data_IF_792891330636
#
_entry.id   IF_792891330636
#
_cell.length_a   1.000
_cell.length_b   1.000
_cell.length_c   1.000
_cell.angle_alpha   90.00
_cell.angle_beta   90.00
_cell.angle_gamma   90.00
#
_symmetry.space_group_name_H-M   'P 1'
#
loop_
_entity.id
_entity.type
_entity.pdbx_description
1 polymer ?
#
# COMPACT_ATOMS: atom_id res chain seq x y z
N UNK A 1 -22.50 55.27 -11.04
CA UNK A 1 -21.72 54.21 -9.96
C UNK A 1 -23.20 53.26 -9.59
N UNK A 2 -23.18 51.60 -10.00
CA UNK A 2 -23.64 50.60 -9.78
C UNK A 2 -22.88 49.64 -9.07
N UNK A 3 -23.13 49.14 -7.77
CA UNK A 3 -22.82 48.15 -6.70
C UNK A 3 -22.79 46.96 -7.94
N UNK A 4 -21.50 46.72 -7.58
CA UNK A 4 -21.38 45.30 -8.00
C UNK A 4 -20.93 44.29 -6.97
N UNK A 5 -22.06 43.63 -6.71
CA UNK A 5 -22.44 42.48 -5.39
C UNK A 5 -21.35 41.41 -5.99
N UNK A 6 -20.36 41.12 -5.17
CA UNK A 6 -19.10 40.14 -4.67
C UNK A 6 -20.31 38.68 -4.89
N UNK A 7 -19.59 37.74 -5.66
CA UNK A 7 -20.04 36.35 -5.25
C UNK A 7 -19.93 35.78 -3.92
N UNK A 8 -20.54 34.84 -3.68
CA UNK A 8 -20.48 33.88 -2.76
C UNK A 8 -19.16 33.10 -2.46
N UNK A 9 -18.61 32.91 -1.69
CA UNK A 9 -17.14 31.57 -1.72
C UNK A 9 -17.70 30.43 -1.40
N UNK A 10 -17.81 30.14 -2.82
CA UNK A 10 -18.09 28.43 -3.09
C UNK A 10 -17.12 27.92 -2.25
N UNK A 11 -17.72 27.14 -0.92
CA UNK A 11 -16.91 25.97 -0.58
C UNK A 11 -17.40 24.56 -1.72
N UNK A 12 -15.94 24.22 -2.28
CA UNK A 12 -15.25 23.30 -3.62
C UNK A 12 -16.26 21.46 -2.52
N UNK A 13 -17.45 21.66 -2.89
CA UNK A 13 -18.28 20.32 -2.33
C UNK A 13 -17.95 19.27 -3.57
N UNK A 14 -17.13 18.88 -4.10
CA UNK A 14 -16.96 18.01 -5.13
C UNK A 14 -17.34 16.57 -4.72
N UNK A 15 -18.52 15.84 -5.11
CA UNK A 15 -18.56 14.98 -4.40
C UNK A 15 -18.33 13.41 -5.02
N UNK A 16 -17.16 13.00 -5.08
CA UNK A 16 -16.53 11.98 -5.06
C UNK A 16 -15.80 11.42 -3.83
N UNK A 17 -16.32 10.22 -3.33
CA UNK A 17 -16.47 9.37 -2.05
C UNK A 17 -14.93 8.98 -2.57
N UNK A 18 -13.55 9.72 -2.83
CA UNK A 18 -12.34 9.02 -2.65
C UNK A 18 -11.68 8.41 -1.00
N UNK A 19 -11.99 7.71 -1.03
CA UNK A 19 -10.72 6.84 0.34
C UNK A 19 -10.07 7.99 0.83
N UNK A 20 -8.99 8.87 0.12
CA UNK A 20 -7.81 9.90 0.33
C UNK A 20 -8.48 10.56 0.87
N UNK A 21 -9.33 11.20 0.87
CA UNK A 21 -10.30 12.33 1.30
C UNK A 21 -9.83 12.22 3.07
N UNK A 22 -9.76 11.38 3.71
CA UNK A 22 -9.27 10.79 5.19
C UNK A 22 -8.51 11.17 5.30
N UNK A 23 -7.00 11.15 4.58
CA UNK A 23 -5.82 11.45 5.07
C UNK A 23 -5.72 13.34 4.49
N UNK A 24 -7.23 13.93 4.73
CA UNK A 24 -7.22 15.78 4.50
C UNK A 24 -7.82 15.66 5.64
N UNK A 25 -8.68 14.39 6.53
CA UNK A 25 -9.49 15.23 7.37
C UNK A 25 -9.20 16.29 8.42
N UNK A 26 -7.80 16.24 8.94
CA UNK A 26 -7.86 17.62 9.50
C UNK A 26 -7.47 18.57 8.63
N UNK A 27 -7.76 18.70 7.66
CA UNK A 27 -7.76 20.05 6.65
C UNK A 27 -9.41 20.95 6.94
N UNK A 28 -9.75 22.17 7.77
CA UNK A 28 -10.68 22.49 8.23
C UNK A 28 -11.03 23.64 6.72
N UNK A 29 -10.29 24.64 6.15
CA UNK A 29 -10.01 25.52 5.40
C UNK A 29 -8.96 25.81 4.51
N UNK A 30 -9.13 25.41 3.19
CA UNK A 30 -8.35 26.03 1.65
C UNK A 30 -8.93 27.18 1.09
N UNK A 31 -7.52 27.90 1.67
CA UNK A 31 -7.96 29.68 0.87
C UNK A 31 -6.98 30.05 -0.15
N UNK A 32 -7.76 30.28 -1.45
CA UNK A 32 -6.12 31.41 -2.03
C UNK A 32 -6.52 32.61 -1.49
N UNK A 33 -5.27 33.29 -1.11
CA UNK A 33 -5.03 34.75 -0.94
C UNK A 33 -4.55 35.26 -1.64
N UNK A 34 -4.35 34.72 -2.66
CA UNK A 34 -3.82 35.74 -4.14
C UNK A 34 -3.57 34.32 -4.86
N UNK A 35 -3.48 34.86 -6.49
CA UNK A 35 -2.75 33.77 -7.25
C UNK A 35 -1.55 32.98 -7.13
N UNK A 36 -0.42 32.84 -6.09
CA UNK A 36 0.57 32.20 -5.55
C UNK A 36 0.48 31.94 -4.58
N UNK A 37 -0.52 31.93 -3.59
CA UNK A 37 -0.37 31.54 -2.01
C UNK A 37 -1.80 31.24 -1.66
N UNK A 38 -1.41 29.96 -1.32
CA UNK A 38 -2.63 29.09 -0.75
C UNK A 38 -2.41 28.60 0.64
N UNK A 39 -3.36 29.04 1.45
CA UNK A 39 -3.40 29.12 2.70
C UNK A 39 -4.24 27.50 3.71
N UNK A 40 -3.94 26.87 4.05
CA UNK A 40 -4.57 25.76 5.12
C UNK A 40 -4.78 25.95 6.22
N UNK A 41 -6.18 25.94 6.57
CA UNK A 41 -6.39 25.79 7.99
C UNK A 41 -6.59 24.37 8.92
N UNK A 42 -5.91 24.08 9.78
CA UNK A 42 -5.64 22.56 10.47
C UNK A 42 -7.08 22.76 11.16
N UNK A 43 -7.69 21.51 11.81
CA UNK A 43 -8.72 21.55 13.08
C UNK A 43 -7.91 20.71 14.28
N UNK A 44 -6.53 20.55 13.61
CA UNK A 44 -5.43 20.08 14.70
C UNK A 44 -4.16 20.24 14.40
N UNK A 45 -3.73 20.61 15.25
CA UNK A 45 -1.65 20.59 14.97
C UNK A 45 -1.59 19.00 14.10
N UNK A 46 -0.56 19.13 13.44
CA UNK A 46 -0.12 17.74 12.47
C UNK A 46 1.52 18.68 11.44
N UNK A 47 1.93 17.83 12.47
CA UNK A 47 3.68 18.48 11.82
C UNK A 47 3.54 17.80 10.03
N UNK A 48 3.22 16.82 10.07
CA UNK A 48 3.72 15.99 8.54
C UNK A 48 2.50 16.50 7.35
N UNK A 49 1.77 17.62 7.37
CA UNK A 49 1.27 17.97 6.80
C UNK A 49 1.81 18.35 5.77
N UNK A 50 2.97 19.33 5.19
CA UNK A 50 3.73 19.18 3.72
C UNK A 50 3.74 17.89 3.54
N UNK A 51 4.29 16.67 3.83
CA UNK A 51 4.63 15.68 3.50
C UNK A 51 3.61 15.37 2.83
N UNK A 52 2.11 14.90 3.18
CA UNK A 52 1.16 14.66 2.55
C UNK A 52 1.00 15.00 1.50
N UNK A 53 1.34 16.62 0.78
CA UNK A 53 1.76 16.48 -0.23
C UNK A 53 2.80 15.47 -1.31
N UNK A 54 3.34 15.15 -1.17
CA UNK A 54 4.37 14.19 -2.08
C UNK A 54 3.05 12.77 -1.54
N UNK A 55 1.98 12.29 -1.28
CA UNK A 55 1.13 11.52 -1.65
C UNK A 55 0.22 11.69 -3.33
N UNK A 56 0.31 10.50 -4.14
CA UNK A 56 0.20 10.39 -5.26
C UNK A 56 -1.68 10.53 -5.34
N UNK A 57 -2.24 10.89 -4.58
CA UNK A 57 -3.71 11.35 -5.06
C UNK A 57 -3.78 12.57 -4.49
N UNK A 58 -2.87 13.09 -4.42
CA UNK A 58 -2.38 14.87 -3.85
C UNK A 58 -1.53 15.81 -5.18
N UNK A 59 -1.67 15.04 -6.91
CA UNK A 59 -1.53 15.38 -7.72
C UNK A 59 -2.32 16.93 -7.91
N UNK A 60 -1.85 18.19 -8.43
CA UNK A 60 -2.74 19.22 -8.73
C UNK A 60 -2.96 18.97 -10.17
N UNK A 61 -4.41 19.29 -10.65
CA UNK A 61 -5.02 19.18 -12.02
C UNK A 61 -5.11 20.37 -12.36
N UNK A 62 -6.04 20.70 -13.46
CA UNK A 62 -6.08 21.75 -14.51
C UNK A 62 -7.81 21.69 -13.80
N UNK A 63 -8.08 22.87 -13.04
CA UNK A 63 -9.94 23.47 -12.40
C UNK A 63 -10.35 22.77 -13.88
N UNK A 64 -10.22 23.20 -15.07
CA UNK A 64 -11.21 23.42 -15.62
C UNK A 64 -11.36 21.95 -16.27
N UNK A 65 -10.40 20.87 -16.20
CA UNK A 65 -10.42 19.61 -16.60
C UNK A 65 -10.71 18.70 -15.91
N UNK A 66 -11.31 18.57 -14.67
CA UNK A 66 -11.69 17.77 -13.26
C UNK A 66 -12.01 16.84 -13.64
N UNK A 67 -13.21 16.99 -14.97
CA UNK A 67 -14.25 15.65 -15.33
C UNK A 67 -13.63 14.91 -16.58
N UNK A 68 -12.36 14.99 -17.10
CA UNK A 68 -12.04 14.45 -17.78
C UNK A 68 -10.65 13.73 -17.40
N UNK A 69 -10.48 13.43 -16.55
CA UNK A 69 -9.23 13.77 -16.03
C UNK A 69 -9.03 12.22 -16.41
N UNK A 70 -10.01 11.25 -16.31
CA UNK A 70 -10.06 9.43 -16.29
C UNK A 70 -9.26 9.35 -17.09
N UNK A 71 -9.35 9.99 -18.59
CA UNK A 71 -9.53 9.67 -20.25
C UNK A 71 -8.33 10.44 -21.01
N UNK A 72 -8.34 11.72 -20.43
CA UNK A 72 -7.66 12.78 -20.68
C UNK A 72 -7.06 13.92 -19.77
N UNK A 73 -5.76 13.23 -19.31
CA UNK A 73 -5.27 13.75 -17.74
C UNK A 73 -4.40 14.66 -18.69
N UNK A 74 -4.66 16.32 -17.54
CA UNK A 74 -3.67 17.17 -17.52
C UNK A 74 -3.21 17.79 -16.59
N UNK A 75 -2.51 18.30 -16.43
CA UNK A 75 -1.30 18.60 -15.73
C UNK A 75 0.10 19.23 -15.65
N UNK A 76 0.80 19.19 -14.81
CA UNK A 76 2.27 20.23 -14.78
C UNK A 76 3.26 19.86 -15.38
N UNK A 77 3.10 18.08 -15.19
CA UNK A 77 4.11 17.49 -15.71
C UNK A 77 5.55 17.58 -16.64
N UNK A 78 5.86 16.90 -17.01
CA UNK A 78 7.30 16.78 -17.94
C UNK A 78 7.09 16.35 -19.07
N UNK A 79 5.69 15.02 -18.92
CA UNK A 79 5.44 14.65 -20.28
C UNK A 79 3.49 15.25 -20.07
N UNK A 80 3.58 15.10 -21.73
CA UNK A 80 1.83 15.26 -22.09
C UNK A 80 0.99 13.73 -22.35
N UNK A 81 -0.03 13.46 -22.16
CA UNK A 81 -0.40 12.61 -22.51
C UNK A 81 -0.79 12.70 -24.48
N UNK A 82 -0.92 11.42 -24.72
CA UNK A 82 -0.81 11.28 -25.99
C UNK A 82 -2.17 10.64 -26.77
N UNK A 83 -1.66 8.87 -26.17
CA UNK A 83 -2.48 8.41 -26.03
C UNK A 83 -2.88 7.19 -25.18
N UNK A 84 -3.92 6.11 -25.04
CA UNK A 84 -4.04 5.01 -23.94
C UNK A 84 -5.10 3.99 -24.65
N UNK A 85 -3.98 3.09 -25.19
CA UNK A 85 -4.80 1.86 -25.90
C UNK A 85 -4.48 0.74 -24.67
N UNK A 86 -6.27 0.60 -24.18
CA UNK A 86 -6.11 -0.64 -22.93
C UNK A 86 -5.79 -2.00 -23.44
N UNK A 87 -4.58 -2.27 -22.80
CA UNK A 87 -4.44 -3.69 -22.33
C UNK A 87 -2.68 -3.43 -23.67
N UNK A 88 -2.42 -2.44 -24.20
CA UNK A 88 -1.29 -2.28 -24.62
C UNK A 88 -0.48 -1.48 -24.53
N UNK A 89 -0.83 -0.14 -24.29
CA UNK A 89 0.23 0.56 -24.08
C UNK A 89 -0.56 2.37 -23.94
N UNK A 90 0.80 2.73 -23.15
CA UNK A 90 0.23 4.24 -22.55
C UNK A 90 1.68 5.38 -23.80
N UNK A 91 1.23 5.94 -24.17
CA UNK A 91 2.20 7.13 -25.38
C UNK A 91 2.06 8.06 -24.05
N UNK A 92 3.35 9.01 -24.11
CA UNK A 92 3.21 10.44 -23.84
C UNK A 92 4.48 11.16 -24.56
N UNK A 93 4.15 12.42 -24.42
CA UNK A 93 4.92 13.22 -25.68
C UNK A 93 5.38 13.67 -24.47
N UNK A 94 6.63 14.58 -24.83
CA UNK A 94 7.53 15.59 -24.11
C UNK A 94 6.55 16.85 -23.72
N UNK A 95 6.60 17.19 -22.90
CA UNK A 95 6.34 18.82 -22.54
C UNK A 95 6.98 20.09 -22.74
N UNK A 96 6.85 20.55 -23.88
CA UNK A 96 7.81 22.01 -23.96
C UNK A 96 7.63 23.15 -23.60
N UNK A 97 6.76 23.27 -22.55
CA UNK A 97 6.27 24.06 -21.25
C UNK A 97 6.25 23.75 -19.85
N UNK A 98 7.42 22.36 -19.91
CA UNK A 98 7.66 22.12 -18.64
C UNK A 98 8.47 23.21 -17.86
N UNK A 99 8.19 23.35 -16.53
CA UNK A 99 8.64 24.80 -15.69
C UNK A 99 9.97 24.11 -15.19
N UNK A 100 11.17 23.27 -15.45
CA UNK A 100 12.10 23.24 -14.98
C UNK A 100 12.93 23.13 -16.66
N UNK A 101 13.44 24.21 -16.85
CA UNK A 101 14.36 24.43 -18.14
C UNK A 101 15.27 23.46 -18.33
N UNK A 102 15.12 23.00 -19.52
CA UNK A 102 16.01 21.89 -20.15
C UNK A 102 15.49 20.28 -19.82
N UNK A 103 14.57 20.19 -19.47
CA UNK A 103 13.94 19.26 -18.89
C UNK A 103 12.81 18.85 -19.32
N UNK A 104 11.98 17.30 -20.09
CA UNK A 104 12.85 16.61 -19.81
C UNK A 104 13.64 15.59 -21.26
N UNK A 105 14.62 14.93 -20.79
CA UNK A 105 15.31 14.99 -22.19
C UNK A 105 15.31 14.43 -23.13
N UNK A 106 14.01 13.22 -22.46
CA UNK A 106 13.50 12.41 -23.64
C UNK A 106 12.50 13.44 -24.41
N UNK A 107 12.40 12.58 -25.71
CA UNK A 107 11.10 13.35 -26.88
C UNK A 107 9.90 12.93 -26.60
N UNK A 108 9.53 11.64 -25.58
CA UNK A 108 8.35 11.15 -25.12
C UNK A 108 8.93 9.29 -24.02
N UNK A 109 7.56 9.45 -23.81
CA UNK A 109 7.72 7.35 -23.04
C UNK A 109 6.66 6.91 -23.45
N UNK A 110 6.83 5.74 -23.89
CA UNK A 110 6.33 4.36 -24.12
C UNK A 110 6.05 3.57 -23.35
N UNK A 111 4.53 3.18 -22.26
CA UNK A 111 4.75 2.61 -21.56
C UNK A 111 4.00 1.04 -21.99
N UNK A 112 4.47 0.00 -22.26
CA UNK A 112 3.93 -1.35 -22.79
C UNK A 112 3.36 -2.05 -21.83
N UNK A 113 2.23 -2.62 -21.88
CA UNK A 113 1.69 -4.09 -21.12
C UNK A 113 2.38 -5.03 -21.56
N UNK A 114 2.79 -5.41 -21.14
CA UNK A 114 3.08 -7.35 -21.16
C UNK A 114 2.97 -7.64 -19.77
N UNK A 115 2.42 -8.53 -20.29
CA UNK A 115 1.68 -9.56 -19.13
C UNK A 115 2.35 -11.07 -18.60
N UNK A 116 3.00 -11.29 -19.68
CA UNK A 116 3.68 -12.49 -19.48
C UNK A 116 5.17 -12.55 -19.25
N UNK A 117 5.37 -12.82 -17.83
CA UNK A 117 6.96 -12.70 -17.26
C UNK A 117 7.69 -12.82 -18.18
N UNK A 118 7.62 -13.99 -18.88
CA UNK A 118 8.89 -14.50 -20.01
C UNK A 118 9.00 -13.72 -21.36
N UNK A 119 7.82 -12.77 -21.73
CA UNK A 119 7.79 -11.88 -22.87
C UNK A 119 8.31 -10.78 -22.38
N UNK A 120 8.53 -9.86 -21.16
CA UNK A 120 9.17 -8.99 -20.53
C UNK A 120 10.37 -9.53 -20.67
N UNK A 121 11.04 -10.30 -19.90
CA UNK A 121 12.66 -10.90 -19.77
C UNK A 121 13.17 -10.45 -21.15
N UNK A 122 12.46 -11.44 -21.97
CA UNK A 122 12.89 -11.71 -23.90
C UNK A 122 12.80 -10.34 -24.18
N UNK A 123 12.11 -8.70 -24.03
CA UNK A 123 11.79 -7.69 -24.66
C UNK A 123 13.22 -6.75 -23.65
N UNK A 124 13.26 -6.95 -23.05
CA UNK A 124 14.26 -6.38 -22.20
C UNK A 124 15.63 -6.83 -22.17
N UNK A 125 16.02 -8.61 -22.91
CA UNK A 125 16.99 -8.55 -23.37
C UNK A 125 17.91 -8.34 -24.41
N UNK A 126 16.37 -8.58 -25.62
CA UNK A 126 16.75 -7.83 -26.92
C UNK A 126 16.34 -6.67 -27.05
N UNK A 127 16.55 -5.92 -26.04
CA UNK A 127 16.42 -4.04 -26.48
C UNK A 127 14.71 -3.84 -26.45
N UNK A 128 13.99 -4.36 -26.97
CA UNK A 128 12.84 -3.79 -27.12
C UNK A 128 12.05 -2.88 -26.46
N UNK A 129 12.53 -2.85 -25.41
CA UNK A 129 12.22 -2.07 -23.91
C UNK A 129 13.33 -1.41 -23.51
N UNK A 130 13.52 -0.35 -22.77
CA UNK A 130 14.93 0.23 -22.45
C UNK A 130 14.85 0.26 -20.76
N UNK A 131 13.25 -0.11 -20.04
CA UNK A 131 13.07 -0.42 -18.71
C UNK A 131 12.14 -1.72 -18.27
N UNK A 132 12.35 -2.54 -17.71
CA UNK A 132 11.22 -3.40 -17.12
C UNK A 132 11.20 -3.02 -15.63
N UNK A 133 9.67 -2.48 -15.45
CA UNK A 133 9.59 -2.22 -14.02
C UNK A 133 8.61 -3.73 -13.36
N UNK A 134 9.55 -3.70 -11.99
CA UNK A 134 9.22 -5.17 -11.61
C UNK A 134 9.39 -6.64 -11.91
N UNK A 135 11.12 -6.42 -12.22
CA UNK A 135 11.67 -7.76 -12.37
C UNK A 135 11.16 -9.19 -11.36
N UNK A 136 10.60 -10.44 -12.14
CA UNK A 136 10.71 -11.76 -11.18
C UNK A 136 11.45 -11.37 -10.12
N UNK A 137 11.30 -11.92 -9.30
CA UNK A 137 11.86 -12.15 -7.87
C UNK A 137 13.21 -13.33 -8.26
N UNK A 138 12.21 -14.31 -8.69
CA UNK A 138 13.46 -15.84 -9.42
C UNK A 138 14.66 -15.30 -10.02
N UNK A 139 14.44 -14.30 -11.11
CA UNK A 139 15.19 -14.09 -12.19
C UNK A 139 16.23 -12.62 -11.46
N UNK A 140 16.00 -12.63 -10.68
CA UNK A 140 17.14 -11.12 -10.23
C UNK A 140 18.43 -11.32 -10.47
N UNK A 141 18.47 -12.97 -10.07
CA UNK A 141 20.05 -13.47 -9.93
C UNK A 141 20.74 -13.49 -11.39
N UNK A 142 19.96 -13.90 -12.16
CA UNK A 142 20.40 -13.73 -13.67
C UNK A 142 20.34 -12.50 -14.29
N UNK A 143 19.94 -11.18 -13.74
CA UNK A 143 20.60 -10.08 -14.17
C UNK A 143 21.65 -9.24 -13.54
N UNK A 144 22.09 -10.14 -12.06
CA UNK A 144 23.16 -9.13 -11.30
C UNK A 144 24.81 -8.95 -11.82
N UNK A 145 24.74 -10.03 -12.71
CA UNK A 145 25.95 -10.00 -13.82
C UNK A 145 25.88 -9.89 -15.65
N UNK A 146 24.40 -9.19 -15.82
CA UNK A 146 24.67 -9.36 -17.67
C UNK A 146 25.04 -8.57 -18.16
N UNK A 147 25.79 -8.87 -19.23
CA UNK A 147 26.42 -8.04 -19.87
C UNK A 147 25.68 -6.36 -20.37
N UNK A 148 24.18 -6.43 -20.31
CA UNK A 148 23.83 -5.58 -21.18
C UNK A 148 22.70 -4.86 -20.30
N UNK A 149 21.89 -5.94 -19.15
CA UNK A 149 20.66 -5.25 -18.29
C UNK A 149 21.56 -4.92 -17.56
N UNK A 150 20.81 -3.74 -16.08
CA UNK A 150 21.20 -3.81 -15.24
C UNK A 150 20.41 -3.73 -14.15
N UNK A 151 20.22 -4.47 -13.52
CA UNK A 151 18.95 -4.96 -11.92
C UNK A 151 19.47 -4.00 -11.12
N UNK A 152 19.24 -3.33 -11.08
CA UNK A 152 18.75 -1.76 -9.68
C UNK A 152 17.71 -2.66 -8.81
N UNK A 153 17.77 -2.77 -7.57
CA UNK A 153 16.97 -3.08 -6.22
C UNK A 153 17.31 -1.83 -5.53
N UNK A 154 16.00 -1.08 -5.01
CA UNK A 154 15.91 -0.17 -3.83
C UNK A 154 15.12 -0.70 -2.56
N UNK A 155 15.25 -0.69 -1.55
CA UNK A 155 14.34 -0.88 -0.52
C UNK A 155 12.99 -0.17 -0.15
N UNK A 156 11.99 -0.96 -0.67
CA UNK A 156 10.47 -0.01 -0.37
C UNK A 156 9.82 -0.07 1.04
N UNK A 157 8.60 0.88 1.13
CA UNK A 157 7.98 0.43 2.27
C UNK A 157 7.08 -0.15 2.37
N UNK A 158 6.94 -1.46 0.77
CA UNK A 158 6.06 -2.03 0.29
C UNK A 158 5.78 -3.19 1.65
N UNK A 159 4.78 -3.43 1.73
CA UNK A 159 4.20 -4.62 2.82
C UNK A 159 3.45 -5.14 2.19
N UNK A 160 3.32 -6.70 2.03
CA UNK A 160 2.80 -7.54 2.04
C UNK A 160 2.67 -8.82 3.56
N UNK A 161 1.36 -8.97 3.76
CA UNK A 161 0.95 -10.22 4.91
C UNK A 161 -0.08 -10.54 4.30
N UNK A 162 -0.49 -11.23 5.57
CA UNK A 162 -1.84 -12.74 6.19
C UNK A 162 -2.59 -11.45 6.64
N UNK A 163 -3.64 -11.28 6.36
CA UNK A 163 -4.64 -10.22 6.96
C UNK A 163 -5.70 -11.00 7.51
N UNK A 164 -6.54 -11.14 8.56
CA UNK A 164 -6.97 -11.49 9.95
C UNK A 164 -8.19 -10.57 9.93
N UNK A 165 -9.67 -11.27 9.54
CA UNK A 165 -10.47 -10.02 10.06
C UNK A 165 -11.05 -10.27 11.51
N UNK A 166 -10.91 -9.35 12.58
CA UNK A 166 -10.86 -9.42 14.09
C UNK A 166 -12.32 -9.11 14.64
N UNK A 167 -13.52 -9.31 13.26
CA UNK A 167 -14.50 -9.66 13.70
C UNK A 167 -15.59 -10.71 13.46
N UNK A 168 -14.53 -11.64 12.57
CA UNK A 168 -15.17 -12.45 12.32
C UNK A 168 -14.15 -14.08 12.87
N UNK A 169 -15.14 -14.92 13.12
CA UNK A 169 -14.87 -16.39 13.84
C UNK A 169 -13.91 -17.36 13.24
N UNK A 170 -13.11 -17.51 13.02
CA UNK A 170 -11.90 -17.88 14.62
C UNK A 170 -11.03 -16.45 14.58
N UNK A 171 -11.12 -15.57 13.82
CA UNK A 171 -10.19 -14.72 14.19
C UNK A 171 -10.69 -13.42 15.39
N UNK A 172 -11.87 -13.32 15.51
CA UNK A 172 -12.66 -12.03 16.71
C UNK A 172 -11.45 -12.92 18.40
N UNK A 173 -10.97 -13.89 18.36
CA UNK A 173 -10.09 -14.49 19.36
C UNK A 173 -8.69 -14.18 19.42
N UNK A 174 -8.42 -13.55 20.21
CA UNK A 174 -6.72 -13.42 19.81
C UNK A 174 -5.43 -14.49 20.11
N UNK A 175 -6.05 -15.75 20.63
CA UNK A 175 -5.40 -17.16 20.90
C UNK A 175 -5.34 -17.59 19.69
N UNK A 176 -6.22 -17.32 18.73
CA UNK A 176 -6.54 -18.43 17.46
C UNK A 176 -5.59 -17.31 16.60
N UNK A 177 -5.38 -15.79 16.43
CA UNK A 177 -4.58 -14.73 15.80
C UNK A 177 -2.56 -15.40 16.57
N UNK A 178 -2.67 -15.45 17.77
CA UNK A 178 -1.81 -15.61 18.17
C UNK A 178 -1.01 -17.07 17.82
N UNK A 179 -1.84 -17.90 17.82
CA UNK A 179 -1.34 -19.74 17.51
C UNK A 179 -1.05 -19.56 15.97
N UNK A 180 -1.56 -18.95 15.25
CA UNK A 180 -1.46 -19.13 13.72
C UNK A 180 -0.02 -18.43 13.73
N UNK A 181 0.57 -16.77 14.15
CA UNK A 181 1.79 -15.87 14.76
C UNK A 181 2.48 -17.02 14.53
N UNK A 182 2.66 -17.97 15.50
CA UNK A 182 3.66 -19.28 16.27
C UNK A 182 3.51 -20.11 14.97
N UNK A 183 3.20 -20.43 14.09
CA UNK A 183 3.38 -21.46 12.69
C UNK A 183 4.27 -20.83 12.04
N UNK A 184 4.50 -19.64 11.61
CA UNK A 184 5.14 -19.07 10.81
C UNK A 184 6.52 -18.65 10.95
N UNK A 185 7.44 -18.87 10.54
CA UNK A 185 8.80 -18.73 10.22
C UNK A 185 9.19 -17.68 8.70
N UNK A 186 9.42 -16.39 9.35
CA UNK A 186 9.29 -15.44 8.60
C UNK A 186 10.75 -14.94 8.05
N UNK A 187 11.72 -15.96 7.99
CA UNK A 187 12.82 -16.00 7.33
C UNK A 187 12.83 -16.69 5.82
N UNK A 188 12.50 -18.44 6.31
CA UNK A 188 11.84 -18.91 5.43
C UNK A 188 10.66 -18.56 4.23
N UNK A 189 9.70 -17.76 4.70
CA UNK A 189 8.75 -17.12 4.04
C UNK A 189 9.49 -16.06 3.08
N UNK A 190 10.43 -15.54 3.69
CA UNK A 190 10.75 -13.85 2.93
C UNK A 190 11.68 -14.90 2.01
N UNK A 191 12.70 -16.12 1.89
CA UNK A 191 12.95 -16.98 1.13
C UNK A 191 12.23 -17.77 0.00
N UNK A 192 11.08 -18.21 0.41
CA UNK A 192 10.27 -18.74 -0.56
C UNK A 192 9.32 -18.38 -1.41
N UNK A 193 8.88 -16.60 -0.87
CA UNK A 193 8.41 -16.59 -1.07
C UNK A 193 8.45 -15.05 -2.39
N UNK A 194 10.03 -14.39 -2.01
CA UNK A 194 10.08 -13.08 -2.91
C UNK A 194 11.88 -13.68 -3.03
N UNK A 195 12.44 -14.52 -2.97
CA UNK A 195 13.69 -14.98 -3.17
C UNK A 195 14.72 -14.38 -2.13
N UNK A 196 14.50 -14.22 -1.08
CA UNK A 196 15.69 -13.50 0.02
C UNK A 196 15.83 -11.27 -0.69
N UNK A 197 14.40 -11.90 -1.64
CA UNK A 197 14.49 -9.40 -2.18
C UNK A 197 13.79 -8.87 -1.13
N UNK A 198 13.78 -9.32 0.02
CA UNK A 198 13.04 -8.34 1.29
C UNK A 198 13.65 -8.88 2.26
N UNK A 199 12.73 -8.90 3.09
CA UNK A 199 13.48 -8.64 5.05
C UNK A 199 12.49 -9.29 5.45
N UNK A 200 12.19 -9.68 6.38
CA UNK A 200 11.19 -10.09 7.44
C UNK A 200 10.93 -9.06 8.54
N UNK A 201 9.75 -8.68 8.67
CA UNK A 201 9.12 -7.47 9.41
C UNK A 201 8.06 -8.40 10.65
N UNK A 202 8.24 -7.18 11.61
CA UNK A 202 6.61 -8.11 13.11
C UNK A 202 5.58 -6.21 12.80
N UNK A 203 5.75 -5.61 11.84
CA UNK A 203 5.27 -4.54 11.56
C UNK A 203 5.16 -3.75 10.47
N UNK A 204 4.05 -3.52 9.90
CA UNK A 204 3.98 -2.73 8.75
C UNK A 204 4.86 -1.63 8.42
N UNK A 205 6.03 -1.06 9.36
CA UNK A 205 6.78 0.31 9.30
C UNK A 205 8.05 -1.02 8.80
N UNK A 206 8.88 -0.81 7.73
CA UNK A 206 9.93 -1.29 7.31
C UNK A 206 11.17 -1.13 7.95
N UNK A 207 11.90 -2.06 8.08
CA UNK A 207 12.82 -2.72 9.41
C UNK A 207 14.26 -1.21 9.10
N UNK A 208 14.17 -0.54 7.70
CA UNK A 208 15.01 0.84 7.47
C UNK A 208 14.30 1.99 7.81
N UNK A 209 13.52 2.09 8.41
CA UNK A 209 12.56 3.14 8.97
C UNK A 209 13.00 3.37 10.56
N UNK A 210 13.18 5.24 10.79
CA UNK A 210 13.73 5.49 11.86
C UNK A 210 12.72 5.22 13.25
N UNK A 211 11.61 4.92 12.53
CA UNK A 211 10.55 4.69 13.78
C UNK A 211 10.21 2.64 13.99
N UNK A 212 11.13 2.09 13.24
CA UNK A 212 11.04 0.77 13.75
C UNK A 212 11.29 0.11 14.36
N UNK A 213 10.49 -0.47 15.37
CA UNK A 213 10.60 -1.12 16.79
C UNK A 213 11.85 -1.88 16.66
N UNK A 214 13.54 -1.54 16.58
CA UNK A 214 13.91 -2.82 16.87
C UNK A 214 14.29 -3.78 18.17
N UNK A 215 13.43 -3.58 19.40
CA UNK A 215 13.34 -4.32 20.24
C UNK A 215 12.65 -5.35 20.51
N UNK A 216 11.42 -5.55 19.62
CA UNK A 216 10.97 -6.49 19.36
C UNK A 216 11.50 -7.87 18.46
N UNK A 217 11.47 -8.88 19.12
CA UNK A 217 11.33 -10.07 18.52
C UNK A 217 10.64 -10.68 17.82
N UNK A 218 11.16 -11.44 16.60
CA UNK A 218 10.13 -12.56 15.58
C UNK A 218 10.65 -13.59 16.32
N UNK A 219 9.66 -14.36 17.22
CA UNK A 219 10.39 -15.69 17.94
C UNK A 219 10.39 -16.43 16.45
N UNK A 220 11.60 -17.39 17.00
CA UNK A 220 10.99 -19.09 15.60
C UNK A 220 9.53 -19.56 16.05
N UNK A 221 8.99 -20.71 14.81
CA UNK A 221 7.96 -21.36 15.49
C UNK A 221 7.84 -22.40 16.63
N UNK A 222 6.73 -21.90 17.08
CA UNK A 222 6.73 -22.62 18.23
C UNK A 222 5.06 -23.46 18.15
N UNK A 223 5.19 -24.88 17.47
CA UNK A 223 4.24 -25.29 16.85
C UNK A 223 2.81 -25.96 18.49
N UNK A 224 3.79 -26.36 19.09
CA UNK A 224 3.54 -26.82 20.60
C UNK A 224 2.43 -25.73 21.46
N UNK A 225 2.90 -24.42 21.68
CA UNK A 225 2.20 -23.28 21.76
C UNK A 225 1.31 -22.62 20.99
N UNK A 226 1.29 -22.99 19.63
CA UNK A 226 0.23 -22.97 18.95
C UNK A 226 -1.13 -23.58 19.23
N UNK A 227 -0.34 -25.29 19.22
CA UNK A 227 -1.70 -26.00 19.26
C UNK A 227 -2.60 -25.98 21.04
N UNK A 228 -1.61 -25.52 21.89
CA UNK A 228 -1.82 -25.15 23.06
C UNK A 228 -2.75 -23.88 23.33
N UNK A 229 -2.34 -22.82 22.74
CA UNK A 229 -3.46 -21.77 22.17
C UNK A 229 -4.75 -22.11 21.46
N UNK A 230 -4.68 -22.91 20.14
CA UNK A 230 -5.25 -23.44 20.21
C UNK A 230 -6.94 -24.38 20.90
N UNK A 231 -6.63 -25.13 21.91
CA UNK A 231 -6.97 -25.57 22.45
C UNK A 231 -7.95 -25.01 23.51
N UNK A 232 -7.12 -23.85 24.26
CA UNK A 232 -7.84 -22.98 24.99
C UNK A 232 -8.83 -22.05 24.78
N UNK A 233 -8.81 -21.99 22.97
CA UNK A 233 -9.87 -21.00 22.44
C UNK A 233 -10.59 -22.12 21.97
N UNK A 234 -10.75 -23.31 22.02
CA UNK A 234 -11.75 -23.95 22.34
C UNK A 234 -11.76 -24.91 20.65
N UNK A 235 -10.55 -25.03 19.84
CA UNK A 235 -10.20 -25.79 18.97
C UNK A 235 -8.95 -26.74 19.09
N UNK A 236 -9.26 -27.84 19.87
CA UNK A 236 -7.96 -28.60 20.27
C UNK A 236 -7.85 -29.70 18.82
N UNK A 237 -8.63 -29.57 17.94
CA UNK A 237 -8.39 -30.22 16.83
C UNK A 237 -7.85 -29.60 15.71
N UNK A 238 -8.06 -28.39 15.93
CA UNK A 238 -7.40 -27.09 14.39
C UNK A 238 -9.23 -26.54 13.94
N UNK A 239 -8.68 -26.57 12.80
CA UNK A 239 -9.78 -25.83 12.29
C UNK A 239 -9.62 -25.86 10.91
N UNK A 240 -10.79 -25.42 10.14
CA UNK A 240 -10.86 -25.11 8.06
C UNK A 240 -10.73 -23.43 8.40
N UNK A 241 -10.62 -23.06 7.54
CA UNK A 241 -10.42 -21.50 6.92
C UNK A 241 -10.30 -21.34 5.70
N UNK A 242 -10.92 -20.56 4.62
CA UNK A 242 -10.36 -20.23 3.49
C UNK A 242 -10.16 -18.81 3.15
N UNK A 243 -8.96 -18.85 2.79
CA UNK A 243 -8.14 -17.75 2.64
C UNK A 243 -7.95 -17.13 1.08
N UNK A 244 -8.69 -16.08 1.22
CA UNK A 244 -8.26 -15.53 -0.66
C UNK A 244 -7.22 -15.50 -0.64
N UNK A 245 -7.08 -15.30 -2.07
CA UNK A 245 -5.24 -14.15 -2.97
C UNK A 245 -5.93 -13.81 -4.08
N UNK A 246 -4.73 -12.45 -4.40
CA UNK A 246 -5.06 -11.88 -5.98
C UNK A 246 -4.72 -12.71 -6.86
N UNK A 247 -5.28 -13.34 -7.80
CA UNK A 247 -4.81 -14.28 -8.79
C UNK A 247 -3.81 -13.69 -9.84
N UNK A 248 -3.97 -12.81 -10.01
CA UNK A 248 -2.75 -11.65 -11.05
C UNK A 248 -1.35 -11.21 -9.93
N UNK A 249 -1.05 -11.41 -9.18
CA UNK A 249 0.09 -11.00 -7.97
C UNK A 249 0.46 -12.18 -7.47
N UNK A 250 0.76 -13.06 -8.08
CA UNK A 250 2.12 -13.95 -7.97
C UNK A 250 3.01 -14.27 -6.68
N UNK A 251 3.27 -13.15 -6.17
CA UNK A 251 4.14 -13.04 -5.19
C UNK A 251 2.82 -13.20 -3.52
N UNK A 252 2.11 -12.42 -4.01
CA UNK A 252 0.87 -13.31 -2.74
C UNK A 252 0.09 -14.43 -2.81
N UNK A 253 0.19 -14.99 -4.04
CA UNK A 253 -0.30 -16.27 -4.19
C UNK A 253 0.96 -17.42 -3.38
N UNK A 254 2.01 -16.85 -3.99
CA UNK A 254 3.06 -17.83 -2.92
C UNK A 254 3.05 -17.74 -1.56
N UNK A 255 2.92 -16.02 -0.74
CA UNK A 255 2.36 -16.26 0.10
C UNK A 255 1.45 -17.02 0.86
N UNK A 256 0.37 -16.85 -0.08
CA UNK A 256 -0.71 -17.47 0.79
C UNK A 256 -0.66 -19.05 1.04
N UNK A 257 0.09 -19.75 -0.09
CA UNK A 257 0.88 -21.34 0.17
C UNK A 257 1.71 -21.73 0.61
N UNK A 258 2.86 -20.81 1.17
CA UNK A 258 3.87 -20.80 2.21
C UNK A 258 3.06 -21.20 3.87
N UNK A 259 2.36 -19.99 3.78
CA UNK A 259 1.27 -19.47 5.13
C UNK A 259 0.59 -20.89 5.23
N UNK A 260 -0.41 -21.41 4.35
CA UNK A 260 -1.11 -22.65 4.29
C UNK A 260 -0.22 -23.64 5.05
N UNK A 261 0.92 -24.20 4.36
CA UNK A 261 1.94 -25.07 4.21
C UNK A 261 2.38 -24.84 6.07
N UNK A 262 2.46 -24.03 6.62
CA UNK A 262 3.57 -24.04 7.30
C UNK A 262 2.27 -23.89 8.84
N UNK A 263 0.95 -23.10 8.51
CA UNK A 263 -0.04 -23.14 9.53
C UNK A 263 -0.90 -25.08 9.70
N UNK A 264 -0.76 -25.78 9.04
CA UNK A 264 -1.29 -27.30 8.89
C UNK A 264 -0.38 -27.94 9.88
N UNK A 265 0.69 -27.86 10.67
CA UNK A 265 1.60 -28.18 11.90
C UNK A 265 0.72 -27.84 12.63
N UNK A 266 -0.04 -27.10 13.07
CA UNK A 266 -0.93 -26.89 14.09
C UNK A 266 -2.30 -27.17 14.02
N UNK A 267 -2.57 -27.90 12.91
CA UNK A 267 -4.02 -28.58 12.56
C UNK A 267 -4.62 -27.36 12.26
N UNK A 268 -4.19 -25.91 11.59
CA UNK A 268 -5.09 -24.89 10.74
C UNK A 268 -5.07 -25.41 9.18
N UNK A 269 -6.11 -25.91 9.12
CA UNK A 269 -6.40 -26.24 7.49
C UNK A 269 -7.23 -24.95 6.87
N UNK A 270 -5.99 -24.59 5.72
CA UNK A 270 -6.27 -23.01 4.79
C UNK A 270 -6.60 -23.72 3.48
N UNK A 271 -7.89 -23.13 2.73
CA UNK A 271 -8.34 -23.42 1.35
C UNK A 271 -8.04 -21.97 0.81
N UNK A 272 -6.82 -22.25 0.15
CA UNK A 272 -6.44 -21.03 -0.46
C UNK A 272 -7.18 -20.63 -2.00
N UNK A 273 -8.38 -19.66 -2.24
CA UNK A 273 -8.93 -18.88 -3.07
C UNK A 273 -8.15 -17.96 -3.74
N UNK A 274 -7.94 -18.19 -5.10
CA UNK A 274 -7.32 -17.87 -5.90
C UNK A 274 -8.95 -16.74 -6.36
N UNK A 275 -8.43 -15.05 -6.75
CA UNK A 275 -9.79 -14.10 -6.75
C UNK A 275 -9.50 -13.24 -7.86
N UNK A 276 -10.06 -12.92 -8.97
CA UNK A 276 -9.58 -12.49 -10.00
C UNK A 276 -9.00 -10.79 -9.23
N UNK A 277 -8.34 -10.22 -9.87
CA UNK A 277 -7.45 -8.76 -9.03
C UNK A 277 -8.66 -7.59 -8.99
N UNK A 278 -9.61 -7.74 -10.01
CA UNK A 278 -10.29 -6.76 -10.62
C UNK A 278 -11.47 -6.90 -9.89
N UNK A 279 -11.96 -7.91 -9.02
CA UNK A 279 -12.93 -7.98 -8.21
C UNK A 279 -11.99 -8.28 -6.39
N UNK A 280 -11.19 -8.14 -6.64
CA UNK A 280 -10.33 -8.96 -5.36
C UNK A 280 -10.59 -7.88 -3.94
N UNK A 281 -10.64 -6.47 -4.49
CA UNK A 281 -11.46 -5.75 -3.07
C UNK A 281 -12.27 -5.30 -2.49
N UNK A 282 -13.43 -5.93 -3.36
CA UNK A 282 -15.04 -5.92 -3.23
C UNK A 282 -15.13 -7.68 -2.54
N UNK A 283 -14.33 -8.33 -2.86
CA UNK A 283 -14.80 -9.80 -2.29
C UNK A 283 -14.02 -9.65 -0.49
N UNK A 284 -12.98 -8.91 -0.13
CA UNK A 284 -12.02 -9.30 0.64
C UNK A 284 -12.90 -8.22 2.02
N UNK A 285 -13.32 -7.27 1.34
CA UNK A 285 -13.91 -6.05 2.07
C UNK A 285 -14.86 -6.14 2.80
N UNK A 286 -14.68 -6.57 4.10
CA UNK A 286 -15.59 -7.42 5.66
C UNK A 286 -16.22 -8.32 5.35
N UNK A 287 -15.90 -8.74 4.36
CA UNK A 287 -16.55 -10.31 3.89
C UNK A 287 -15.61 -11.58 4.25
N UNK A 288 -14.38 -11.59 3.70
CA UNK A 288 -13.22 -12.59 3.80
C UNK A 288 -12.48 -12.88 5.29
N UNK A 289 -12.75 -14.21 5.93
CA UNK A 289 -12.08 -14.22 7.12
C UNK A 289 -10.85 -14.07 7.41
N UNK A 290 -9.99 -14.27 6.33
CA UNK A 290 -8.56 -14.31 5.35
C UNK A 290 -8.34 -14.29 4.13
N UNK A 291 -7.19 -13.66 4.29
CA UNK A 291 -6.56 -13.35 2.82
C UNK A 291 -5.62 -12.35 3.00
N UNK A 292 -4.54 -12.59 1.61
CA UNK A 292 -3.58 -11.78 1.45
C UNK A 292 -3.92 -10.32 0.91
N UNK A 293 -3.13 -9.92 1.84
CA UNK A 293 -2.73 -8.25 1.37
C UNK A 293 -1.89 -7.15 1.88
N UNK A 294 -1.44 -6.09 1.44
CA UNK A 294 -0.78 -4.96 1.35
C UNK A 294 -0.86 -3.47 1.26
N UNK A 295 0.15 -2.95 1.64
CA UNK A 295 0.04 -2.05 0.93
C UNK A 295 1.53 -1.28 0.28
N UNK A 296 1.56 -0.48 -0.55
CA UNK A 296 2.86 0.53 -0.78
C UNK A 296 3.16 1.64 0.01
N UNK A 297 4.70 2.03 -0.03
CA UNK A 297 4.75 3.09 0.30
C UNK A 297 4.16 4.45 0.69
N UNK A 298 3.90 5.05 1.85
CA UNK A 298 3.35 6.22 2.34
C UNK A 298 4.37 6.98 2.99
N UNK A 299 3.74 8.50 2.43
CA UNK A 299 4.78 9.92 2.91
C UNK A 299 5.09 9.88 3.77
N UNK A 300 4.17 9.61 5.28
CA UNK A 300 4.45 9.96 6.55
C UNK A 300 4.64 8.38 7.20
N UNK A 301 4.87 8.20 8.37
CA UNK A 301 4.32 6.91 9.04
C UNK A 301 3.00 6.91 9.90
N UNK A 302 2.31 8.42 10.02
CA UNK A 302 1.01 8.51 10.30
C UNK A 302 0.10 7.85 9.60
N UNK A 303 0.16 8.67 8.12
CA UNK A 303 -0.64 7.85 6.41
C UNK A 303 -0.42 5.98 6.41
N UNK A 304 0.88 5.81 6.80
CA UNK A 304 0.78 3.93 6.81
C UNK A 304 0.55 3.42 8.16
N UNK A 305 -0.09 4.25 9.35
CA UNK A 305 -0.34 3.37 10.63
C UNK A 305 -1.98 3.69 10.62
N UNK A 306 -2.34 4.73 10.60
CA UNK A 306 -3.54 5.33 10.93
C UNK A 306 -4.29 4.91 9.96
N UNK A 307 -4.44 5.08 9.37
CA UNK A 307 -5.83 4.35 7.86
C UNK A 307 -6.05 3.06 8.15
N UNK A 308 -5.09 2.61 8.87
CA UNK A 308 -4.99 0.48 8.90
C UNK A 308 -5.21 -0.19 10.29
N UNK A 309 -4.60 0.91 11.19
CA UNK A 309 -5.16 0.55 12.33
C UNK A 309 -5.25 0.90 13.53
N UNK A 310 -5.88 3.01 13.11
CA UNK A 310 -6.61 3.03 14.07
C UNK A 310 -8.60 2.38 13.87
N UNK A 311 -9.05 2.56 15.13
CA UNK A 311 -10.62 2.13 15.02
C UNK A 311 -11.65 3.04 14.28
N UNK A 312 -11.51 4.42 13.91
CA UNK A 312 -11.86 4.85 12.96
C UNK A 312 -11.02 5.12 11.52
N UNK A 313 -10.16 4.06 11.03
CA UNK A 313 -9.12 4.55 9.97
C UNK A 313 -9.84 3.55 8.73
N UNK A 314 -9.62 4.35 7.79
CA UNK A 314 -10.69 4.50 6.47
C UNK A 314 -10.26 2.62 5.69
N UNK A 315 -9.53 2.41 6.25
CA UNK A 315 -9.29 0.75 5.61
C UNK A 315 -9.21 0.02 6.65
N UNK A 316 -9.40 0.26 7.42
CA UNK A 316 -9.25 -0.84 8.98
C UNK A 316 -11.00 -1.02 9.05
N UNK A 317 -11.50 -0.31 9.11
CA UNK A 317 -13.19 -0.48 8.83
C UNK A 317 -13.81 -1.38 7.50
N UNK A 318 -12.63 -1.47 6.59
CA UNK A 318 -13.33 -2.53 5.87
C UNK A 318 -11.91 -4.00 5.69
N UNK A 319 -11.16 -3.86 5.94
CA UNK A 319 -10.25 -4.47 6.15
C UNK A 319 -9.94 -5.48 7.15
N UNK A 320 -9.07 -5.24 8.52
CA UNK A 320 -8.30 -5.94 9.12
C UNK A 320 -9.58 -5.88 10.27
N UNK A 321 -10.28 -4.85 10.41
CA UNK A 321 -11.62 -4.56 11.65
C UNK A 321 -10.95 -4.69 12.76
N UNK A 322 -9.53 -4.22 12.95
CA UNK A 322 -9.23 -3.97 14.15
C UNK A 322 -9.89 -2.92 15.17
N UNK A 323 -9.74 -3.23 16.68
CA UNK A 323 -9.95 -2.41 17.54
C UNK A 323 -9.16 -2.39 18.76
N UNK A 324 -8.67 -1.24 19.20
CA UNK A 324 -7.65 -1.30 20.48
C UNK A 324 -7.67 0.03 21.19
N UNK A 325 -8.17 0.64 22.03
CA UNK A 325 -8.27 1.68 22.61
C UNK A 325 -6.88 2.34 22.63
N UNK A 326 -6.00 1.64 23.02
CA UNK A 326 -4.62 2.24 23.39
C UNK A 326 -3.99 2.35 22.52
N UNK A 327 -3.92 2.00 20.94
CA UNK A 327 -3.50 2.03 19.79
C UNK A 327 -4.25 2.96 19.24
N UNK A 328 -5.61 3.39 19.31
CA UNK A 328 -6.28 4.86 18.67
C UNK A 328 -5.68 6.02 19.85
N UNK A 329 -5.53 5.72 21.12
CA UNK A 329 -4.95 6.71 21.46
C UNK A 329 -3.46 6.91 21.62
N UNK A 330 -2.82 6.47 21.18
CA UNK A 330 -1.16 6.58 20.47
C UNK A 330 -1.07 6.91 19.64
N UNK A 331 -2.08 6.77 18.22
CA UNK A 331 -1.92 7.24 17.05
C UNK A 331 -2.48 8.72 17.38
N UNK A 332 -3.49 8.54 17.73
CA UNK A 332 -3.87 10.28 18.13
C UNK A 332 -3.42 11.09 18.36
N UNK A 333 -2.72 10.68 19.32
CA UNK A 333 -1.08 11.63 20.22
C UNK A 333 0.03 11.94 19.64
N UNK A 334 0.55 10.88 18.66
CA UNK A 334 1.78 11.06 17.44
C UNK A 334 0.93 12.07 16.68
N UNK A 335 0.35 11.74 16.22
CA UNK A 335 -0.91 12.73 14.89
C UNK A 335 -0.42 14.25 15.42
N UNK A 336 -0.12 14.55 16.60
CA UNK A 336 -0.60 16.11 17.21
C UNK A 336 0.71 16.32 17.49
N UNK A 337 2.19 15.47 17.86
CA UNK A 337 3.09 15.98 18.24
C UNK A 337 4.04 16.44 17.58
N UNK A 338 5.01 17.15 17.71
CA UNK A 338 5.40 18.01 16.44
C UNK A 338 7.18 17.78 16.93
N UNK A 339 6.98 17.10 18.08
CA UNK A 339 8.69 16.46 18.82
C UNK A 339 8.70 15.44 18.59
N UNK A 340 9.92 15.07 17.53
CA UNK A 340 10.04 13.22 16.62
C UNK A 340 10.51 12.44 18.08
N UNK A 341 10.76 12.64 18.63
CA UNK A 341 11.51 11.48 19.95
C UNK A 341 10.05 11.00 20.34
N UNK A 342 9.62 12.00 21.21
CA UNK A 342 8.25 11.58 21.26
C UNK A 342 7.49 10.91 20.59
N UNK A 343 7.59 11.21 19.44
CA UNK A 343 6.76 10.77 18.20
C UNK A 343 7.04 9.09 18.14
N UNK A 344 8.37 8.76 18.38
CA UNK A 344 9.11 7.16 18.24
C UNK A 344 8.67 6.70 18.93
N UNK A 345 9.11 7.62 20.14
CA UNK A 345 8.54 6.61 21.58
C UNK A 345 6.67 6.20 21.72
N UNK A 346 6.13 7.05 20.81
CA UNK A 346 4.57 6.48 20.70
C UNK A 346 4.31 5.25 19.84
#
# INVERSE_FOLDING_TARGET
>A
MPRISSPPSSAFSIPIRARARANLSMVDKVEALDPLSVRFTLSIPYAGFPDIFGERQLRIVAKDQIDTLSTKPVGTGPFKFVSWSPGDRLELVKNPDYFEKGLPKLDGVTMRIIPEAAARLAAIESGAVDILWNLPYETVDKFKNHATVRADSVSTATWDGVILNNERAPFDNMKVRQALALTIDKAALVELVIFAQGAPTHSPIPPSHPYFNTSLASPPPDIAKAKKLLAEAGYPNGFEVTMQVPQEREQRVRLGVAVRDMARSAGININVERVPFASYAANIAGKAQMYVDGYFARPTIDTALYPFYHSAGSWNRQLWLYKNARVDELLDTARKTNDEAKRKDL
#
